data_IF_833037993981
#
_entry.id   IF_833037993981
#
_cell.length_a   1.000
_cell.length_b   1.000
_cell.length_c   1.000
_cell.angle_alpha   90.00
_cell.angle_beta   90.00
_cell.angle_gamma   90.00
#
_symmetry.space_group_name_H-M   'P 1'
#
loop_
_entity.id
_entity.type
_entity.pdbx_description
1 polymer ?
#
# COMPACT_ATOMS: atom_id res chain seq x y z
N UNK A 1 0.62 -10.42 23.06
CA UNK A 1 0.86 -9.32 22.26
C UNK A 1 1.64 -8.22 22.99
N UNK A 2 2.70 -8.12 22.70
CA UNK A 2 3.54 -7.06 23.43
C UNK A 2 2.94 -5.49 22.58
N UNK A 3 2.38 -4.47 23.32
CA UNK A 3 2.20 -3.22 22.48
C UNK A 3 3.50 -2.85 21.86
N UNK A 4 3.70 -2.92 20.72
CA UNK A 4 4.89 -2.45 20.14
C UNK A 4 4.04 -0.68 19.48
N UNK A 5 4.73 -0.08 20.32
CA UNK A 5 5.39 1.33 20.08
C UNK A 5 5.54 1.85 18.66
N UNK A 6 6.09 1.35 17.60
CA UNK A 6 6.51 1.35 16.61
C UNK A 6 5.16 1.78 15.70
N UNK A 7 5.32 2.44 15.23
CA UNK A 7 4.29 3.03 13.56
C UNK A 7 4.23 1.77 13.21
N UNK A 8 2.19 1.55 13.00
CA UNK A 8 1.64 0.97 11.50
C UNK A 8 1.87 0.90 10.67
N UNK A 9 3.26 0.52 9.52
CA UNK A 9 2.56 1.42 8.13
C UNK A 9 1.94 -0.38 7.77
N UNK A 10 0.87 0.38 6.44
CA UNK A 10 -0.27 -0.79 6.42
C UNK A 10 0.29 -0.25 4.44
N UNK A 11 0.24 -1.52 3.57
CA UNK A 11 -0.03 -1.52 2.19
C UNK A 11 -1.69 -0.97 2.09
N UNK A 12 -1.86 -0.32 0.74
CA UNK A 12 -2.97 -0.22 0.45
C UNK A 12 -3.32 -1.78 -0.76
N UNK A 13 -3.28 -1.75 -1.43
CA UNK A 13 -3.62 -2.48 -2.57
C UNK A 13 -3.16 -4.34 -2.56
N UNK A 14 -4.20 -5.23 -2.63
CA UNK A 14 -4.66 -6.45 -2.07
C UNK A 14 -4.41 -6.95 -0.30
N UNK A 15 -4.62 -5.07 0.22
CA UNK A 15 -4.21 -5.30 1.49
C UNK A 15 -5.11 -4.47 2.92
N UNK A 16 -4.91 -2.81 2.58
CA UNK A 16 -6.11 -2.29 3.00
C UNK A 16 -7.70 -2.86 2.06
N UNK A 17 -7.05 -2.34 0.75
CA UNK A 17 -8.44 -3.08 -0.37
C UNK A 17 -7.93 -4.44 -0.72
N UNK A 18 -8.89 -5.42 -0.98
CA UNK A 18 -8.92 -6.42 -1.87
C UNK A 18 -8.81 -6.30 -3.53
N UNK A 19 -8.82 -4.83 -3.76
CA UNK A 19 -8.36 -5.03 -5.19
C UNK A 19 -7.06 -3.47 -5.82
N UNK A 20 -6.92 -3.82 -6.78
CA UNK A 20 -5.40 -2.96 -7.24
C UNK A 20 -6.21 -1.51 -7.70
N UNK A 21 -5.91 -0.69 -6.90
CA UNK A 21 -6.07 0.43 -7.46
C UNK A 21 -6.11 0.95 -8.82
N UNK A 22 -4.60 0.68 -8.95
CA UNK A 22 -4.37 0.90 -10.78
C UNK A 22 -5.17 0.44 -11.70
N UNK A 23 -5.15 -1.16 -11.40
CA UNK A 23 -6.39 -1.54 -12.43
C UNK A 23 -7.95 -0.97 -12.38
N UNK A 24 -8.32 -0.47 -10.81
CA UNK A 24 -9.38 0.09 -11.01
C UNK A 24 -9.70 1.21 -11.68
N UNK A 25 -8.92 1.90 -11.33
CA UNK A 25 -8.23 3.67 -12.57
C UNK A 25 -7.79 3.10 -14.19
N UNK A 26 -7.87 2.25 -14.00
CA UNK A 26 -7.71 1.59 -15.58
C UNK A 26 -8.88 1.81 -16.33
N UNK A 27 -9.62 0.94 -15.79
CA UNK A 27 -10.93 0.37 -16.09
C UNK A 27 -11.75 1.56 -15.99
N UNK A 28 -11.85 2.23 -15.04
CA UNK A 28 -12.91 3.25 -15.12
C UNK A 28 -12.01 4.70 -16.01
N UNK A 29 -10.93 4.39 -16.09
CA UNK A 29 -10.42 5.67 -17.51
C UNK A 29 -10.80 5.59 -18.70
N UNK A 30 -10.99 3.82 -19.46
CA UNK A 30 -11.11 3.10 -20.80
C UNK A 30 -12.51 2.98 -20.84
N UNK A 31 -13.44 2.59 -19.54
CA UNK A 31 -15.06 3.27 -19.61
C UNK A 31 -15.26 4.63 -19.65
N UNK A 32 -14.51 5.50 -19.47
CA UNK A 32 -15.14 7.24 -19.76
C UNK A 32 -14.67 7.23 -21.16
N UNK A 33 -13.34 6.75 -21.60
CA UNK A 33 -12.80 7.53 -22.98
C UNK A 33 -12.03 5.99 -23.26
N UNK A 34 -12.49 5.06 -24.31
CA UNK A 34 -11.68 3.84 -25.00
C UNK A 34 -10.15 4.52 -25.23
N UNK A 35 -10.07 5.06 -25.87
CA UNK A 35 -8.74 5.70 -26.72
C UNK A 35 -7.72 6.17 -25.74
N UNK A 36 -8.39 6.14 -24.72
CA UNK A 36 -6.62 6.35 -23.86
C UNK A 36 -5.73 5.11 -23.96
N UNK A 37 -6.77 3.47 -24.57
CA UNK A 37 -5.82 2.48 -24.84
C UNK A 37 -4.55 2.67 -25.61
N UNK A 38 -4.73 3.64 -26.38
CA UNK A 38 -3.48 4.21 -27.75
C UNK A 38 -2.26 4.99 -26.66
N UNK A 39 -2.61 5.56 -25.71
CA UNK A 39 -1.42 6.33 -25.09
C UNK A 39 -0.98 5.84 -24.02
N UNK A 40 -1.90 4.35 -23.27
CA UNK A 40 -1.20 3.50 -22.79
C UNK A 40 0.63 3.55 -22.71
N UNK A 41 0.60 2.50 -24.16
CA UNK A 41 2.37 2.17 -24.51
C UNK A 41 3.31 3.46 -24.53
N UNK A 42 3.04 4.50 -25.14
CA UNK A 42 3.46 5.80 -24.31
C UNK A 42 4.01 6.34 -23.29
N UNK A 43 3.42 6.07 -22.29
CA UNK A 43 3.14 6.76 -20.84
C UNK A 43 4.22 5.25 -20.30
N UNK A 44 4.14 3.88 -20.84
CA UNK A 44 5.05 3.35 -20.17
C UNK A 44 6.41 3.53 -20.89
N UNK A 45 6.61 4.46 -21.56
CA UNK A 45 7.99 4.48 -22.35
C UNK A 45 8.81 5.61 -21.28
N UNK A 46 7.83 6.29 -20.50
CA UNK A 46 8.72 7.46 -19.39
C UNK A 46 8.48 6.18 -17.93
N UNK A 47 7.98 5.63 -17.87
CA UNK A 47 8.35 4.69 -16.47
C UNK A 47 6.69 4.30 -15.92
N UNK A 48 6.61 3.65 -14.90
CA UNK A 48 6.05 2.73 -14.48
C UNK A 48 4.81 4.05 -13.50
N UNK A 49 5.69 5.10 -12.44
CA UNK A 49 5.11 6.49 -11.94
C UNK A 49 4.72 7.34 -12.73
N UNK A 50 5.35 7.35 -13.84
CA UNK A 50 4.61 8.29 -14.64
C UNK A 50 3.18 7.93 -15.16
N UNK A 51 3.13 6.66 -15.38
CA UNK A 51 1.83 6.23 -16.02
C UNK A 51 0.67 5.90 -14.91
N UNK A 52 1.30 6.04 -13.63
CA UNK A 52 0.36 5.97 -12.26
C UNK A 52 -0.10 7.36 -12.29
N UNK A 53 0.70 7.76 -12.22
CA UNK A 53 0.34 9.47 -12.81
C UNK A 53 -0.83 10.06 -13.59
N UNK A 54 -0.35 9.75 -14.57
CA UNK A 54 -1.30 10.05 -15.64
C UNK A 54 -2.39 9.22 -15.71
N UNK A 55 -2.84 8.10 -14.87
CA UNK A 55 -3.87 7.57 -14.46
C UNK A 55 -4.88 8.44 -13.49
N UNK A 56 -4.22 8.73 -12.07
CA UNK A 56 -4.61 9.19 -11.34
C UNK A 56 -4.80 10.82 -11.72
N UNK A 57 -4.71 11.25 -12.49
CA UNK A 57 -4.75 12.82 -12.75
C UNK A 57 -6.13 12.68 -13.91
N UNK A 58 -6.89 11.92 -14.48
CA UNK A 58 -7.90 11.67 -15.28
C UNK A 58 -9.12 10.92 -14.51
N UNK A 59 -8.75 10.34 -13.49
CA UNK A 59 -10.03 9.56 -12.65
C UNK A 59 -9.80 9.96 -11.56
N UNK A 60 -11.51 9.64 -10.99
CA UNK A 60 -11.53 10.13 -9.54
C UNK A 60 -12.60 8.44 -9.14
N UNK A 61 -11.88 7.68 -7.98
CA UNK A 61 -12.43 6.96 -7.30
C UNK A 61 -12.76 7.66 -6.46
N UNK A 62 -14.45 7.19 -6.49
CA UNK A 62 -15.15 6.78 -4.68
C UNK A 62 -14.64 5.97 -3.86
N UNK A 63 -14.09 7.02 -2.64
CA UNK A 63 -13.49 6.27 -2.05
C UNK A 63 -14.42 5.67 -1.20
N UNK A 64 -15.77 5.68 -1.04
CA UNK A 64 -16.67 5.05 -0.19
C UNK A 64 -16.73 3.93 -0.67
N UNK A 65 -16.95 3.61 -2.13
CA UNK A 65 -17.20 2.27 -3.09
C UNK A 65 -16.12 1.44 -2.95
N UNK A 66 -14.81 1.83 -2.60
CA UNK A 66 -13.94 0.71 -2.60
C UNK A 66 -13.94 -0.67 -1.77
N UNK A 67 -13.13 -1.53 -2.02
CA UNK A 67 -14.03 -2.80 -1.33
C UNK A 67 -12.40 -3.12 -0.25
N UNK A 68 -13.03 -2.12 0.85
CA UNK A 68 -12.30 -2.58 2.02
C UNK A 68 -11.56 -3.80 2.42
N UNK A 69 -10.76 -4.33 3.29
CA UNK A 69 -10.25 -5.59 3.65
C UNK A 69 -11.40 -5.46 5.21
N UNK A 70 -12.77 -5.66 5.53
CA UNK A 70 -12.57 -5.14 7.20
C UNK A 70 -12.10 -5.35 8.33
N UNK A 71 -11.25 -6.88 8.27
CA UNK A 71 -10.43 -7.41 8.95
C UNK A 71 -9.28 -6.25 9.44
N UNK A 72 -8.73 -5.49 8.22
CA UNK A 72 -7.65 -4.63 8.38
C UNK A 72 -7.86 -3.45 8.58
N UNK A 73 -9.45 -2.61 8.61
CA UNK A 73 -9.78 -1.81 9.23
C UNK A 73 -10.12 -1.73 10.83
N UNK A 74 -10.60 -2.93 11.27
CA UNK A 74 -10.80 -3.47 12.82
C UNK A 74 -9.20 -3.53 13.24
N UNK A 75 -8.31 -3.88 12.31
CA UNK A 75 -7.11 -3.39 13.31
C UNK A 75 -6.24 -2.01 13.59
N UNK A 76 -6.86 -1.01 12.42
CA UNK A 76 -6.32 0.20 12.44
C UNK A 76 -7.15 1.13 13.28
N UNK A 77 -8.82 0.40 13.17
CA UNK A 77 -9.59 1.48 14.03
C UNK A 77 -8.88 1.01 15.91
N UNK A 78 -8.91 -0.30 16.37
CA UNK A 78 -8.38 -0.69 17.45
C UNK A 78 -6.57 -0.35 17.82
N UNK A 79 -5.93 -0.24 16.94
CA UNK A 79 -4.68 0.68 16.98
C UNK A 79 -4.43 1.80 17.56
N UNK A 80 -4.97 2.22 18.25
CA UNK A 80 -5.48 4.11 18.26
C UNK A 80 -3.73 4.65 19.65
N UNK A 81 -2.64 3.47 19.98
CA UNK A 81 -1.94 3.85 20.93
C UNK A 81 -0.27 4.04 20.47
N UNK A 82 -0.59 4.03 18.75
CA UNK A 82 0.93 4.31 17.39
C UNK A 82 -0.01 4.78 16.72
N UNK A 83 1.07 5.51 15.69
CA UNK A 83 1.13 6.04 14.37
C UNK A 83 0.78 4.93 13.64
N UNK A 84 -0.10 5.55 12.71
CA UNK A 84 -0.44 4.49 11.49
C UNK A 84 -0.45 5.64 10.21
N UNK A 85 0.52 4.68 9.20
CA UNK A 85 0.71 5.04 8.25
C UNK A 85 0.60 4.50 7.12
N UNK A 86 -0.01 4.87 6.41
CA UNK A 86 -0.58 4.72 4.62
C UNK A 86 0.47 4.45 3.64
N UNK A 87 1.43 3.35 3.41
CA UNK A 87 2.42 3.52 2.38
C UNK A 87 1.83 2.70 1.89
N UNK A 88 2.41 3.13 0.04
CA UNK A 88 1.57 2.40 -1.12
C UNK A 88 2.70 3.01 -2.31
N UNK A 89 2.84 1.60 -3.38
CA UNK A 89 3.14 2.14 -4.69
C UNK A 89 1.89 3.01 -5.71
N UNK A 90 0.83 3.20 -5.22
CA UNK A 90 0.08 3.81 -5.77
C UNK A 90 0.32 5.47 -5.96
N UNK A 91 -0.23 6.31 -6.72
CA UNK A 91 0.03 7.62 -7.27
C UNK A 91 -0.49 8.31 -5.84
N UNK A 92 -0.12 9.45 -5.24
CA UNK A 92 -0.62 10.05 -4.31
C UNK A 92 -2.04 10.60 -4.53
N UNK A 93 -2.27 11.23 -6.25
CA UNK A 93 -3.54 11.62 -6.39
C UNK A 93 -4.96 10.68 -6.01
N UNK A 94 -4.85 9.37 -5.71
CA UNK A 94 -5.48 8.38 -5.70
C UNK A 94 -6.24 8.17 -4.64
N UNK A 95 -4.51 8.20 -3.28
CA UNK A 95 -4.80 7.48 -2.22
C UNK A 95 -5.03 8.72 -1.22
N UNK A 96 -4.53 9.78 -1.44
CA UNK A 96 -4.88 10.98 -0.73
C UNK A 96 -6.90 11.00 -0.19
N UNK A 97 -7.41 10.76 -1.14
CA UNK A 97 -8.55 11.20 -0.42
C UNK A 97 -9.30 9.53 0.02
N UNK A 98 -8.60 8.41 -0.33
CA UNK A 98 -8.74 7.41 0.45
C UNK A 98 -8.25 7.49 1.75
N UNK A 99 -7.43 8.13 2.34
CA UNK A 99 -6.63 8.32 3.47
C UNK A 99 -7.53 8.92 4.51
N UNK A 100 -8.06 10.09 3.30
CA UNK A 100 -8.85 11.34 3.95
C UNK A 100 -10.38 10.78 4.68
N UNK A 101 -11.00 10.14 3.75
CA UNK A 101 -12.13 9.47 3.62
C UNK A 101 -12.49 8.49 5.03
N UNK A 102 -11.04 7.90 4.94
CA UNK A 102 -11.21 6.52 6.44
C UNK A 102 -11.16 7.46 7.92
N UNK A 103 -10.16 8.36 7.27
CA UNK A 103 -9.44 9.62 9.00
C UNK A 103 -8.32 8.47 9.88
N UNK A 104 -8.07 7.43 9.20
CA UNK A 104 -7.52 6.26 10.32
C UNK A 104 -6.06 6.54 10.41
N UNK A 105 -5.53 7.31 9.57
CA UNK A 105 -3.66 7.73 9.23
C UNK A 105 -3.38 8.83 9.20
N UNK A 106 -2.12 8.74 10.16
CA UNK A 106 -1.59 10.32 10.46
C UNK A 106 -0.55 10.62 9.55
N UNK A 107 -0.13 10.02 8.64
CA UNK A 107 0.66 9.92 7.36
C UNK A 107 0.23 9.52 6.67
N UNK A 108 0.61 9.76 4.67
CA UNK A 108 0.35 9.17 3.48
C UNK A 108 1.89 9.13 3.28
N UNK A 109 2.37 7.53 2.76
CA UNK A 109 3.79 7.68 2.00
C UNK A 109 3.23 7.11 0.67
N UNK A 110 3.36 7.93 -0.62
CA UNK A 110 2.27 7.17 -1.57
C UNK A 110 3.85 7.91 -3.26
N UNK A 111 3.34 7.14 -3.82
CA UNK A 111 4.14 8.26 -5.20
C UNK A 111 4.15 8.85 -5.93
N UNK A 112 4.50 9.82 -6.26
CA UNK A 112 3.96 11.03 -6.76
C UNK A 112 4.51 11.29 -8.43
N UNK A 113 4.67 10.18 -9.13
CA UNK A 113 4.63 10.88 -10.36
C UNK A 113 6.64 10.63 -11.34
N UNK A 114 7.05 10.89 -10.09
CA UNK A 114 8.56 10.85 -10.03
C UNK A 114 9.04 9.50 -9.42
N UNK A 115 9.12 8.98 -8.24
CA UNK A 115 9.13 8.49 -7.38
C UNK A 115 8.27 6.80 -7.21
N UNK A 116 8.41 5.87 -7.61
CA UNK A 116 7.79 4.74 -7.20
C UNK A 116 8.17 4.19 -6.24
N UNK A 117 7.23 4.56 -5.61
CA UNK A 117 7.16 4.22 -4.14
C UNK A 117 7.06 2.43 -3.84
N UNK A 118 7.51 1.50 -4.64
CA UNK A 118 7.45 0.03 -4.28
C UNK A 118 8.84 -0.85 -3.47
N UNK A 119 7.89 -1.88 -3.39
CA UNK A 119 9.44 -3.27 -2.73
C UNK A 119 10.72 -2.31 -1.94
N UNK A 120 12.01 -2.14 -2.84
CA UNK A 120 12.95 -1.71 -1.90
C UNK A 120 12.89 -0.52 -1.49
N UNK A 121 12.55 0.43 -2.83
CA UNK A 121 12.38 2.12 -2.16
C UNK A 121 11.64 2.35 -1.45
N UNK A 122 10.23 1.45 -1.05
CA UNK A 122 9.11 1.24 0.19
C UNK A 122 9.87 1.07 1.64
N UNK A 123 10.64 0.12 1.41
CA UNK A 123 11.37 -0.20 2.77
C UNK A 123 12.32 0.69 3.12
N UNK A 124 13.31 1.42 2.27
CA UNK A 124 14.47 2.51 2.43
C UNK A 124 13.59 3.34 2.85
N UNK A 125 12.78 4.57 2.30
CA UNK A 125 11.75 4.74 2.58
C UNK A 125 11.24 4.77 3.61
N UNK A 126 10.73 3.78 3.84
CA UNK A 126 9.93 3.67 5.69
C UNK A 126 11.43 4.03 6.71
N UNK A 127 12.57 2.85 5.99
CA UNK A 127 13.78 3.08 6.92
C UNK A 127 14.40 4.05 7.27
N UNK A 128 14.38 5.08 6.01
CA UNK A 128 14.53 6.75 6.83
C UNK A 128 13.79 7.28 7.06
N UNK A 129 12.61 7.01 7.46
CA UNK A 129 11.68 8.12 8.28
C UNK A 129 11.56 7.73 9.68
N UNK A 130 11.26 5.91 9.42
CA UNK A 130 11.39 5.74 11.09
C UNK A 130 12.06 4.71 12.07
N UNK A 131 13.71 4.70 10.72
CA UNK A 131 14.67 4.09 11.27
C UNK A 131 14.35 2.72 11.15
N UNK A 132 15.70 2.04 11.07
CA UNK A 132 15.91 0.50 10.33
C UNK A 132 15.06 -0.22 11.76
N UNK A 133 14.05 -1.05 11.20
CA UNK A 133 13.20 -2.51 12.48
C UNK A 133 12.42 -1.19 13.42
N UNK A 134 12.47 -0.14 13.01
CA UNK A 134 11.80 1.33 13.70
C UNK A 134 10.16 1.36 13.45
N UNK A 135 9.89 0.44 12.55
CA UNK A 135 8.36 0.31 12.16
C UNK A 135 7.82 -1.46 11.60
N UNK A 136 6.13 -1.16 12.29
CA UNK A 136 5.84 -2.44 11.71
C UNK A 136 5.10 -2.52 10.39
N UNK A 137 4.94 -3.25 9.37
CA UNK A 137 4.71 -3.51 8.39
C UNK A 137 3.23 -4.53 7.81
N UNK A 138 2.45 -4.21 7.41
CA UNK A 138 0.95 -4.63 7.47
C UNK A 138 1.26 -4.73 5.51
N UNK A 139 1.35 -5.91 4.94
CA UNK A 139 1.22 -5.94 3.39
C UNK A 139 0.96 -7.95 3.15
N UNK A 140 0.82 -7.76 1.85
CA UNK A 140 1.08 -9.34 1.20
C UNK A 140 1.04 -9.98 -0.08
N UNK A 141 2.00 -9.18 0.04
CA UNK A 141 2.87 -9.90 -1.45
C UNK A 141 4.32 -10.41 -1.06
N UNK A 142 4.60 -10.94 -2.20
CA UNK A 142 6.63 -11.38 -2.16
C UNK A 142 7.03 -9.63 -2.33
N UNK A 143 6.81 -9.19 -2.90
CA UNK A 143 7.47 -7.99 -2.96
C UNK A 143 7.66 -7.20 -1.36
N UNK A 144 6.61 -7.40 -0.72
CA UNK A 144 6.79 -7.01 0.99
C UNK A 144 7.55 -7.43 1.34
N UNK A 145 8.36 -8.23 1.20
CA UNK A 145 10.41 -9.56 1.58
C UNK A 145 10.72 -8.17 1.56
N UNK A 146 10.72 -7.12 0.57
CA UNK A 146 12.07 -6.13 0.74
C UNK A 146 11.88 -5.24 1.80
N UNK A 147 10.56 -4.94 2.11
CA UNK A 147 9.98 -4.06 3.53
C UNK A 147 10.01 -4.61 4.27
N UNK A 148 9.70 -5.82 4.50
CA UNK A 148 9.95 -6.43 5.75
C UNK A 148 11.01 -6.75 6.12
N UNK A 149 12.38 -7.06 5.66
CA UNK A 149 13.63 -6.58 5.53
C UNK A 149 14.03 -5.45 6.67
N UNK A 150 13.31 -4.56 5.94
CA UNK A 150 13.61 -3.19 7.16
C UNK A 150 12.55 -2.88 8.29
N UNK A 151 11.62 -3.69 8.66
CA UNK A 151 10.57 -3.70 9.30
C UNK A 151 10.59 -4.52 10.60
N UNK A 152 10.50 -4.01 11.56
CA UNK A 152 10.81 -4.97 12.88
C UNK A 152 9.58 -5.54 13.33
N UNK A 153 8.15 -5.86 12.70
CA UNK A 153 7.23 -6.95 12.74
C UNK A 153 6.85 -6.35 11.54
N UNK A 154 6.42 -7.81 10.94
CA UNK A 154 5.32 -8.51 9.90
C UNK A 154 3.80 -8.36 10.16
N UNK A 155 2.74 -7.82 9.55
CA UNK A 155 2.05 -8.28 9.47
C UNK A 155 1.15 -8.80 8.09
N UNK A 156 0.94 -10.56 7.39
CA UNK A 156 0.90 -10.98 6.68
C UNK A 156 -0.62 -10.84 6.03
N UNK A 157 -1.20 -10.19 5.28
CA UNK A 157 -2.30 -10.28 4.90
C UNK A 157 -3.12 -10.86 3.74
N UNK A 158 -3.96 -11.61 3.30
CA UNK A 158 -4.61 -12.03 2.33
C UNK A 158 -3.43 -13.15 1.34
N UNK A 159 -2.79 -13.85 1.97
CA UNK A 159 -1.76 -14.69 1.58
C UNK A 159 -1.74 -16.07 2.43
N UNK A 160 -1.05 -17.31 1.70
CA UNK A 160 -0.67 -18.48 2.32
C UNK A 160 0.45 -18.69 3.31
N UNK A 161 0.96 -19.73 4.07
CA UNK A 161 1.90 -20.08 4.64
C UNK A 161 3.43 -19.90 4.48
N UNK A 162 3.14 -20.09 2.84
CA UNK A 162 4.63 -19.78 1.91
C UNK A 162 4.92 -18.17 2.24
N UNK A 163 4.56 -17.38 2.26
CA UNK A 163 4.18 -15.80 2.19
C UNK A 163 4.88 -15.99 4.29
N UNK A 164 4.29 -16.56 4.48
CA UNK A 164 4.34 -16.49 6.19
C UNK A 164 5.53 -17.07 6.31
N UNK A 165 5.99 -17.85 6.08
CA UNK A 165 7.67 -18.45 5.99
C UNK A 165 8.44 -17.49 5.56
N UNK A 166 8.63 -16.95 4.55
CA UNK A 166 9.25 -16.08 3.95
C UNK A 166 9.46 -14.83 4.41
N UNK A 167 8.46 -13.94 5.60
CA UNK A 167 8.52 -13.12 5.94
C UNK A 167 9.04 -13.20 7.42
N UNK A 168 9.03 -14.94 8.39
CA UNK A 168 9.80 -14.95 9.43
C UNK A 168 11.31 -15.33 9.04
N UNK A 169 11.44 -14.95 8.11
CA UNK A 169 13.08 -15.10 7.88
C UNK A 169 13.38 -14.07 7.36
N UNK A 170 12.52 -12.77 7.53
CA UNK A 170 12.76 -11.60 7.36
C UNK A 170 13.42 -10.70 8.63
N UNK A 171 11.67 -10.67 9.84
CA UNK A 171 11.02 -10.44 10.68
C UNK A 171 10.21 -11.05 11.91
N UNK A 172 10.14 -10.66 12.37
CA UNK A 172 9.16 -11.51 13.63
C UNK A 172 7.79 -11.15 12.45
N UNK A 173 6.98 -12.27 12.61
CA UNK A 173 5.57 -12.26 12.06
C UNK A 173 4.61 -12.29 13.38
N UNK A 174 3.96 -10.74 13.54
CA UNK A 174 3.06 -10.26 14.28
C UNK A 174 1.43 -10.83 14.09
N UNK A 175 1.35 -11.29 13.18
CA UNK A 175 0.13 -11.67 12.58
C UNK A 175 0.01 -12.03 11.82
N UNK A 176 -0.95 -13.21 11.14
CA UNK A 176 -1.52 -13.51 10.14
C UNK A 176 -2.86 -13.42 9.64
N UNK A 177 -3.56 -12.62 8.63
CA UNK A 177 -4.73 -12.53 8.32
C UNK A 177 -5.16 -13.48 6.89
N UNK A 178 -5.47 -14.88 6.85
CA UNK A 178 -5.42 -15.72 5.36
C UNK A 178 -6.34 -14.88 4.91
N UNK A 179 -6.10 -15.58 3.19
CA UNK A 179 -6.86 -15.24 2.46
C UNK A 179 -8.78 -15.67 2.76
#
# INVERSE_FOLDING_TARGET
MTASNRPLCVDLDGTLLRSDILYESLLALLSNNPLYIFLVPFWLLRGKAYVKRQLASRVQLPAETLPYDERVLEILRTTTQRPRVLCTASDRLLVQPIADHLGLFEEVMASDGQTNLSGSNKGQALAARFGERGFDYMGNGQVDLKVWAHAGGAIVVNNGAGLVRAASRQTEVLAHLPA
#
